data_IF_349905997690
#
_entry.id   IF_349905997690
#
_cell.length_a   1.000
_cell.length_b   1.000
_cell.length_c   1.000
_cell.angle_alpha   90.00
_cell.angle_beta   90.00
_cell.angle_gamma   90.00
#
_symmetry.space_group_name_H-M   'P 1'
#
loop_
_entity.id
_entity.type
_entity.pdbx_description
1 polymer ?
#
# COMPACT_ATOMS: atom_id res chain seq x y z
N UNK A 1 18.89 -21.57 2.33
CA UNK A 1 18.26 -20.86 1.38
C UNK A 1 17.69 -21.47 0.16
N UNK A 2 18.37 -21.97 -0.75
CA UNK A 2 17.63 -22.51 -2.04
C UNK A 2 16.56 -23.37 -1.73
N UNK A 3 16.92 -24.55 -0.86
CA UNK A 3 15.30 -25.37 0.17
C UNK A 3 14.11 -24.72 0.45
N UNK A 4 14.54 -23.50 0.86
CA UNK A 4 13.47 -22.99 1.78
C UNK A 4 12.71 -21.98 1.06
N UNK A 5 13.37 -21.51 -0.42
CA UNK A 5 12.68 -20.56 -1.58
C UNK A 5 12.02 -21.82 -2.42
N UNK A 6 12.21 -22.86 -2.66
CA UNK A 6 11.83 -24.07 -3.02
C UNK A 6 10.43 -24.74 -2.28
N UNK A 7 10.34 -24.13 -0.85
CA UNK A 7 9.82 -24.74 0.16
C UNK A 7 8.14 -24.22 0.02
N UNK A 8 8.73 -22.86 -0.04
CA UNK A 8 7.73 -20.95 -0.34
C UNK A 8 7.18 -21.43 -1.69
N UNK A 9 7.74 -21.57 -2.96
CA UNK A 9 7.66 -21.93 -4.32
C UNK A 9 6.29 -23.11 -3.87
N UNK A 10 6.27 -23.97 -3.55
CA UNK A 10 5.32 -24.91 -3.35
C UNK A 10 4.01 -24.41 -2.55
N UNK A 11 4.36 -23.47 -1.45
CA UNK A 11 3.00 -22.91 -0.84
C UNK A 11 1.93 -22.02 -2.04
N UNK A 12 2.90 -22.05 -3.05
CA UNK A 12 1.82 -21.25 -4.23
C UNK A 12 1.05 -21.96 -4.83
N UNK A 13 1.49 -23.74 -4.85
CA UNK A 13 0.74 -24.46 -5.20
C UNK A 13 -0.33 -25.34 -4.63
N UNK A 14 -0.03 -25.62 -3.61
CA UNK A 14 -0.44 -26.56 -2.02
C UNK A 14 -0.89 -25.01 -1.27
N UNK A 15 -2.12 -25.20 -0.77
CA UNK A 15 -2.09 -24.45 0.48
C UNK A 15 -2.19 -25.30 1.60
N UNK A 16 -1.65 -26.32 1.96
CA UNK A 16 -1.35 -27.46 3.20
C UNK A 16 -0.49 -28.15 3.15
N UNK A 17 0.46 -28.62 3.39
CA UNK A 17 1.20 -29.51 3.98
C UNK A 17 1.07 -30.80 3.97
N UNK A 18 0.23 -31.21 2.95
CA UNK A 18 -0.58 -32.57 2.86
C UNK A 18 0.42 -33.50 1.93
N UNK A 19 -0.32 -34.84 1.61
CA UNK A 19 0.37 -35.77 0.88
C UNK A 19 1.07 -35.50 0.04
N UNK A 20 0.93 -34.95 -1.51
CA UNK A 20 0.99 -34.27 -2.40
C UNK A 20 2.28 -33.41 -2.31
N UNK A 21 2.17 -31.95 -1.33
CA UNK A 21 3.20 -31.25 -1.46
C UNK A 21 4.48 -32.27 -0.87
N UNK A 22 3.74 -33.26 0.74
CA UNK A 22 5.48 -33.89 0.95
C UNK A 22 6.24 -34.52 0.02
N UNK A 23 5.09 -35.24 -0.84
CA UNK A 23 6.03 -35.84 -2.21
C UNK A 23 6.73 -35.08 -2.88
N UNK A 24 6.30 -33.87 -3.14
CA UNK A 24 7.15 -33.15 -4.13
C UNK A 24 7.97 -32.04 -3.64
N UNK A 25 7.51 -32.12 -1.91
CA UNK A 25 9.02 -31.35 -1.39
C UNK A 25 10.31 -32.53 -1.38
N UNK A 26 9.74 -33.48 -1.07
CA UNK A 26 11.03 -34.84 -1.09
C UNK A 26 11.91 -34.67 -2.12
N UNK A 27 11.10 -34.15 -3.50
CA UNK A 27 11.91 -34.29 -4.95
C UNK A 27 13.25 -33.26 -5.28
N UNK A 28 13.04 -32.52 -3.72
CA UNK A 28 14.17 -31.71 -3.72
C UNK A 28 15.51 -32.26 -2.94
N UNK A 29 17.37 -32.26 -3.63
CA UNK A 29 17.82 -32.51 -3.60
C UNK A 29 17.93 -32.38 -1.63
N UNK A 30 18.45 -33.44 -1.00
CA UNK A 30 18.94 -33.30 0.62
C UNK A 30 18.09 -32.49 1.42
N UNK A 31 16.49 -32.31 0.96
CA UNK A 31 15.75 -31.66 1.70
C UNK A 31 15.46 -32.03 3.34
N UNK A 32 15.46 -33.23 3.43
CA UNK A 32 15.91 -33.98 4.75
C UNK A 32 16.39 -33.66 5.39
N UNK A 33 18.16 -33.15 5.14
CA UNK A 33 19.55 -33.05 6.01
C UNK A 33 19.27 -31.03 5.84
N UNK A 34 18.57 -30.27 5.12
CA UNK A 34 18.47 -29.01 4.47
C UNK A 34 17.23 -28.54 5.71
N UNK A 35 16.12 -29.69 6.52
CA UNK A 35 14.96 -29.50 7.06
C UNK A 35 15.81 -29.79 8.75
N UNK A 36 16.47 -30.55 8.67
CA UNK A 36 17.34 -30.83 9.86
C UNK A 36 18.10 -29.56 10.28
N UNK A 37 18.82 -28.97 9.64
CA UNK A 37 19.83 -27.76 10.15
C UNK A 37 18.91 -26.19 9.89
N UNK A 38 17.70 -26.26 9.67
CA UNK A 38 16.93 -25.27 9.67
C UNK A 38 16.14 -25.57 10.95
N UNK A 39 15.64 -26.76 11.38
CA UNK A 39 14.93 -27.26 12.98
C UNK A 39 15.81 -26.87 13.84
N UNK A 40 17.42 -26.91 13.71
CA UNK A 40 18.58 -26.60 14.62
C UNK A 40 18.64 -25.42 14.97
N UNK A 41 18.61 -24.58 13.77
CA UNK A 41 18.27 -23.22 13.71
C UNK A 41 17.60 -22.66 14.52
N UNK A 42 16.46 -22.92 14.29
CA UNK A 42 15.32 -22.79 14.97
C UNK A 42 15.24 -23.07 16.55
N UNK A 43 15.87 -24.09 17.07
CA UNK A 43 15.83 -24.62 18.18
C UNK A 43 17.24 -23.75 19.22
N UNK A 44 18.19 -23.32 18.16
CA UNK A 44 18.99 -22.13 18.48
C UNK A 44 18.53 -20.99 19.05
N UNK A 45 17.23 -20.37 18.81
CA UNK A 45 16.75 -18.81 18.56
C UNK A 45 16.02 -19.03 20.08
N UNK A 46 17.00 -18.75 21.13
CA UNK A 46 16.27 -18.46 22.55
C UNK A 46 15.44 -17.50 23.24
N UNK A 47 15.98 -16.36 22.05
CA UNK A 47 14.80 -15.03 21.97
C UNK A 47 14.57 -14.75 20.43
N UNK A 48 13.13 -14.39 20.44
CA UNK A 48 13.05 -14.09 19.65
C UNK A 48 13.42 -12.75 19.07
N UNK A 49 14.30 -12.13 17.79
CA UNK A 49 14.54 -11.10 17.71
C UNK A 49 13.52 -10.53 18.05
N UNK A 50 13.94 -9.05 18.56
CA UNK A 50 13.15 -7.68 18.52
C UNK A 50 12.06 -7.62 17.34
N UNK A 51 10.82 -7.66 17.06
CA UNK A 51 9.90 -7.65 16.36
C UNK A 51 10.25 -5.86 15.85
N UNK A 52 10.47 -5.35 14.61
CA UNK A 52 10.19 -3.82 14.32
C UNK A 52 8.57 -3.29 14.50
N UNK A 53 8.06 -3.03 15.49
CA UNK A 53 6.77 -2.30 15.45
C UNK A 53 6.96 -1.07 14.65
N UNK A 54 6.61 -1.65 13.34
CA UNK A 54 7.14 -0.75 12.17
C UNK A 54 6.29 0.67 12.47
N UNK A 55 5.63 0.77 13.24
CA UNK A 55 4.40 2.13 13.40
C UNK A 55 4.11 2.36 14.44
N UNK A 56 4.48 3.24 15.64
CA UNK A 56 3.64 3.11 17.04
C UNK A 56 3.29 4.81 17.19
N UNK A 57 1.98 4.69 17.33
CA UNK A 57 1.36 6.10 18.03
C UNK A 57 1.90 6.45 19.25
N UNK A 58 1.83 7.61 19.08
CA UNK A 58 2.11 8.82 20.02
C UNK A 58 0.75 9.09 20.34
N UNK A 59 0.48 9.57 21.96
CA UNK A 59 -0.46 10.14 22.46
C UNK A 59 -0.12 11.57 22.49
N UNK A 60 -0.36 12.61 20.81
CA UNK A 60 -1.16 13.52 20.73
C UNK A 60 -2.22 14.28 20.72
N UNK A 61 -2.43 15.37 20.52
CA UNK A 61 -4.18 15.69 20.21
C UNK A 61 -4.48 16.13 18.55
N UNK A 62 -3.92 15.81 17.68
CA UNK A 62 -4.27 15.55 16.14
C UNK A 62 -3.98 14.06 16.32
N UNK A 63 -3.70 13.25 17.42
CA UNK A 63 -4.51 11.96 16.90
C UNK A 63 -6.11 11.68 16.87
N UNK A 64 -6.56 10.84 16.06
CA UNK A 64 -8.20 10.65 15.93
C UNK A 64 -8.55 9.04 15.16
N UNK A 65 -9.94 9.06 15.89
CA UNK A 65 -10.26 7.35 15.38
C UNK A 65 -11.68 7.66 14.08
N UNK A 66 -11.51 7.28 13.05
CA UNK A 66 -11.65 7.21 11.68
C UNK A 66 -12.73 5.67 11.42
N UNK A 67 -13.91 6.30 11.02
CA UNK A 67 -14.70 4.53 10.57
C UNK A 67 -14.95 4.48 8.62
N UNK A 68 -14.09 3.87 8.18
CA UNK A 68 -14.68 3.78 6.91
C UNK A 68 -15.83 3.20 6.80
N UNK A 69 -17.01 3.66 6.30
CA UNK A 69 -18.38 3.33 6.46
C UNK A 69 -18.75 2.55 4.94
N UNK A 70 -19.37 1.55 5.48
CA UNK A 70 -20.00 1.31 4.15
C UNK A 70 -19.11 0.12 3.68
N UNK A 71 -18.26 -0.09 4.22
CA UNK A 71 -17.71 -1.45 4.14
C UNK A 71 -17.58 -2.75 5.02
N UNK A 72 -17.48 -3.98 4.72
CA UNK A 72 -17.14 -4.61 5.76
C UNK A 72 -16.23 -5.53 6.26
N UNK A 73 -15.39 -5.65 7.23
CA UNK A 73 -13.70 -5.97 7.68
C UNK A 73 -13.12 -7.16 6.60
N UNK A 74 -14.02 -7.94 5.99
CA UNK A 74 -13.18 -8.38 5.18
C UNK A 74 -12.65 -7.84 3.62
N UNK A 75 -12.93 -6.52 3.46
CA UNK A 75 -13.68 -5.97 2.09
C UNK A 75 -13.46 -4.40 2.98
N UNK A 76 -12.49 -3.93 3.97
CA UNK A 76 -11.80 -2.78 4.58
C UNK A 76 -10.68 -1.80 3.28
N UNK A 77 -10.28 -3.05 2.75
CA UNK A 77 -9.55 -2.57 1.71
C UNK A 77 -9.58 -2.06 0.62
N UNK A 78 -11.28 -2.30 0.29
CA UNK A 78 -12.07 -1.55 -0.83
C UNK A 78 -12.54 0.00 -0.58
N UNK A 79 -11.59 0.46 0.58
CA UNK A 79 -12.36 1.45 0.97
C UNK A 79 -10.94 2.28 0.37
N UNK A 80 -9.84 1.75 0.43
CA UNK A 80 -8.29 2.60 -0.61
C UNK A 80 -8.47 2.37 -1.86
N UNK A 81 -7.86 3.46 -2.45
CA UNK A 81 -7.34 3.83 -3.50
C UNK A 81 -5.71 3.67 -3.62
N UNK A 82 -5.15 3.30 -4.24
CA UNK A 82 -3.80 3.53 -4.33
C UNK A 82 -2.98 3.39 -5.54
N UNK A 83 -2.17 5.35 -5.47
CA UNK A 83 -1.59 5.90 -6.66
C UNK A 83 -0.60 6.97 -6.31
N UNK A 84 0.28 6.95 -7.21
CA UNK A 84 1.51 7.87 -6.76
C UNK A 84 1.78 7.71 -5.36
N UNK A 85 1.94 6.56 -4.88
CA UNK A 85 2.79 6.53 -2.99
C UNK A 85 1.79 6.67 -1.96
N UNK A 86 0.37 6.98 -2.63
CA UNK A 86 -0.81 7.34 -1.70
C UNK A 86 -2.06 6.58 -1.60
N UNK A 87 -2.32 6.37 -0.60
CA UNK A 87 -3.54 6.00 -0.49
C UNK A 87 -4.59 7.27 -0.62
N UNK A 88 -5.53 7.23 -0.97
CA UNK A 88 -6.95 7.78 -1.59
C UNK A 88 -7.75 7.34 -1.04
N UNK A 89 -8.56 7.57 0.73
CA UNK A 89 -9.12 6.69 1.27
C UNK A 89 -10.53 7.16 1.14
N UNK A 90 -11.80 5.96 0.88
CA UNK A 90 -13.05 6.56 0.92
C UNK A 90 -13.72 6.54 2.34
N UNK A 91 -14.09 7.06 3.15
CA UNK A 91 -15.12 7.39 4.09
C UNK A 91 -16.43 6.43 4.37
N UNK A 92 -17.33 6.20 2.54
CA UNK A 92 -18.34 5.85 2.76
C UNK A 92 -18.96 6.58 2.51
N UNK A 93 -19.16 7.90 2.98
CA UNK A 93 -20.00 9.26 3.01
C UNK A 93 -19.38 10.36 3.03
N UNK A 94 -19.89 11.39 2.53
CA UNK A 94 -19.51 12.61 2.75
C UNK A 94 -19.39 13.43 4.22
N UNK A 95 -18.37 13.55 4.77
CA UNK A 95 -18.16 13.62 6.20
C UNK A 95 -17.57 15.81 6.60
N UNK A 96 -18.28 16.05 6.97
CA UNK A 96 -17.64 17.70 7.71
C UNK A 96 -16.38 16.81 8.71
N UNK A 97 -15.52 17.51 8.48
CA UNK A 97 -14.34 17.05 9.32
C UNK A 97 -14.16 17.82 10.66
N UNK A 98 -14.35 17.63 12.49
CA UNK A 98 -14.66 18.41 13.35
C UNK A 98 -13.65 19.25 13.13
N UNK A 99 -12.60 19.39 12.46
CA UNK A 99 -11.28 19.72 12.43
C UNK A 99 -11.31 21.49 12.83
N UNK A 100 -9.92 21.84 13.38
CA UNK A 100 -9.91 23.38 13.76
C UNK A 100 -8.73 24.01 12.75
N UNK A 101 -9.41 24.93 11.82
CA UNK A 101 -8.50 25.36 10.75
C UNK A 101 -6.80 25.42 10.64
N UNK A 102 -5.83 25.65 12.08
CA UNK A 102 -4.63 25.31 12.70
C UNK A 102 -3.98 24.18 12.16
N UNK A 103 -4.40 22.88 12.17
CA UNK A 103 -3.98 21.33 12.00
C UNK A 103 -4.58 20.92 10.79
N UNK A 104 -3.24 20.88 9.33
CA UNK A 104 -3.48 20.48 8.51
C UNK A 104 -3.31 18.99 8.06
N UNK A 105 -2.45 18.06 9.54
CA UNK A 105 -2.70 16.71 8.79
C UNK A 105 -2.94 16.26 10.48
N UNK A 106 -3.65 14.83 10.74
CA UNK A 106 -3.47 13.99 11.83
C UNK A 106 -3.20 12.69 11.68
N UNK A 107 -2.90 12.32 12.90
CA UNK A 107 -2.61 10.19 12.94
C UNK A 107 -3.60 10.19 13.31
N UNK A 108 -4.04 8.78 12.34
CA UNK A 108 -5.36 8.45 12.40
C UNK A 108 -5.29 6.94 12.69
N UNK A 109 -6.41 6.40 13.73
CA UNK A 109 -7.03 4.94 13.91
C UNK A 109 -7.84 4.66 12.83
N UNK A 110 -7.85 3.83 11.74
CA UNK A 110 -8.72 3.42 11.27
C UNK A 110 -9.64 2.18 11.62
N UNK A 111 -10.81 2.57 11.52
CA UNK A 111 -11.71 1.41 12.20
C UNK A 111 -12.91 1.08 11.06
N UNK A 112 -13.62 -0.04 11.25
CA UNK A 112 -14.95 -0.65 10.78
C UNK A 112 -15.76 -1.14 11.64
N UNK A 113 -16.95 -0.79 11.63
CA UNK A 113 -18.40 -1.51 12.44
C UNK A 113 -18.42 -2.18 12.05
N UNK A 114 -18.33 -3.38 12.54
CA UNK A 114 -18.79 -4.27 13.23
C UNK A 114 -20.22 -4.19 14.10
N UNK A 115 -21.30 -5.16 14.35
CA UNK A 115 -22.22 -5.61 15.44
C UNK A 115 -22.00 -4.80 16.59
N UNK A 116 -21.46 -5.13 17.50
CA UNK A 116 -20.77 -4.83 18.77
C UNK A 116 -19.91 -4.21 19.29
N UNK A 117 -18.60 -3.92 17.99
CA UNK A 117 -17.27 -3.54 18.00
C UNK A 117 -16.80 -3.18 16.94
N UNK A 118 -15.92 -2.08 17.23
CA UNK A 118 -15.72 -1.38 16.14
C UNK A 118 -14.08 -2.61 16.20
N UNK A 119 -13.59 -2.50 14.76
CA UNK A 119 -12.48 -2.98 14.46
C UNK A 119 -11.06 -2.13 14.01
N UNK A 120 -10.32 -2.32 14.52
CA UNK A 120 -8.73 -1.52 14.04
C UNK A 120 -8.24 -2.32 12.62
N UNK A 121 -8.56 -1.64 11.59
CA UNK A 121 -7.80 -2.30 10.65
C UNK A 121 -6.51 -1.20 9.97
N UNK A 122 -6.06 -0.75 10.35
CA UNK A 122 -4.79 0.31 10.24
C UNK A 122 -4.73 1.80 11.02
N UNK A 123 -3.34 2.22 10.37
CA UNK A 123 -3.06 3.45 11.22
C UNK A 123 -2.34 4.06 10.41
N UNK A 124 -3.02 5.75 10.29
CA UNK A 124 -1.71 6.61 9.44
C UNK A 124 -1.22 7.41 10.59
N UNK A 125 -0.33 7.46 9.75
CA UNK A 125 0.36 9.41 10.32
C UNK A 125 0.13 10.43 9.11
N UNK A 126 -0.15 11.94 9.32
CA UNK A 126 0.11 12.87 8.34
C UNK A 126 -1.37 13.24 7.25
N UNK A 127 -2.57 12.12 7.94
CA UNK A 127 -3.31 12.44 6.82
C UNK A 127 -4.24 13.37 6.77
N UNK A 128 -4.12 14.11 5.76
CA UNK A 128 -5.45 15.24 5.20
C UNK A 128 -6.68 14.39 5.14
N UNK A 129 -7.23 15.42 5.62
CA UNK A 129 -8.82 15.28 4.92
C UNK A 129 -9.32 16.69 4.29
N UNK A 130 -10.02 16.25 3.33
CA UNK A 130 -10.76 16.98 2.63
C UNK A 130 -11.92 17.78 3.38
N UNK A 131 -12.38 19.00 3.16
CA UNK A 131 -14.04 19.33 3.50
C UNK A 131 -15.37 18.48 3.05
N UNK A 132 -14.98 18.07 1.78
CA UNK A 132 -15.94 17.20 0.79
C UNK A 132 -15.23 16.23 0.08
N UNK A 133 -16.17 15.21 -0.03
CA UNK A 133 -15.56 14.37 -0.82
C UNK A 133 -15.23 15.03 -2.02
N UNK A 134 -14.31 14.08 -2.88
CA UNK A 134 -13.57 14.29 -4.32
C UNK A 134 -13.72 12.81 -4.66
N UNK A 135 -14.02 13.59 -5.99
CA UNK A 135 -14.23 11.81 -7.60
C UNK A 135 -12.93 12.20 -8.09
N UNK A 136 -12.18 11.35 -8.65
CA UNK A 136 -11.10 11.21 -9.85
C UNK A 136 -11.83 9.93 -10.89
N UNK A 137 -11.59 10.48 -11.94
CA UNK A 137 -11.95 9.58 -13.42
C UNK A 137 -10.32 9.30 -13.57
N UNK A 138 -10.12 8.17 -13.83
CA UNK A 138 -8.92 7.40 -14.25
C UNK A 138 -9.01 7.66 -16.01
N UNK A 139 -9.99 8.12 -17.00
CA UNK A 139 -10.53 8.11 -18.35
C UNK A 139 -9.40 8.98 -19.09
N UNK A 140 -8.65 8.34 -19.76
CA UNK A 140 -8.85 7.50 -20.85
C UNK A 140 -8.05 6.20 -20.54
N UNK A 141 -7.18 6.10 -19.49
CA UNK A 141 -6.08 5.15 -19.58
C UNK A 141 -6.65 4.09 -19.07
N UNK A 142 -7.78 4.31 -17.56
CA UNK A 142 -8.53 3.36 -17.26
C UNK A 142 -10.13 3.68 -17.24
N UNK A 143 -11.21 2.59 -17.27
CA UNK A 143 -12.38 2.49 -16.71
C UNK A 143 -12.66 3.10 -15.09
N UNK A 144 -11.90 3.27 -14.32
CA UNK A 144 -11.56 3.57 -13.12
C UNK A 144 -12.16 4.53 -12.70
N UNK A 145 -13.17 4.62 -11.86
CA UNK A 145 -13.08 6.07 -11.01
C UNK A 145 -13.59 5.70 -9.50
N UNK A 146 -12.87 6.35 -8.91
CA UNK A 146 -13.25 6.39 -7.18
C UNK A 146 -13.12 7.44 -6.45
N UNK A 147 -13.95 7.66 -5.36
CA UNK A 147 -14.13 8.34 -4.41
C UNK A 147 -12.93 8.72 -3.09
N UNK A 148 -12.62 9.98 -2.87
CA UNK A 148 -12.01 9.69 -1.40
C UNK A 148 -12.00 11.11 -0.74
N UNK A 149 -12.00 11.32 0.51
CA UNK A 149 -12.15 12.53 1.63
C UNK A 149 -10.70 12.25 2.73
N UNK A 150 -9.77 11.00 2.57
CA UNK A 150 -8.56 11.55 3.32
C UNK A 150 -7.14 10.93 2.21
N UNK A 151 -6.54 11.07 2.69
CA UNK A 151 -5.43 11.13 1.54
C UNK A 151 -3.99 10.87 2.51
N UNK A 152 -3.50 9.84 2.54
CA UNK A 152 -2.13 9.43 3.55
C UNK A 152 -0.82 8.90 2.52
N UNK A 153 0.31 9.10 3.00
CA UNK A 153 1.60 8.18 2.11
C UNK A 153 1.00 6.66 2.85
N UNK A 154 1.54 5.96 1.39
CA UNK A 154 1.58 4.51 2.27
C UNK A 154 2.90 4.59 2.76
N UNK A 155 3.92 4.78 2.58
CA UNK A 155 5.05 5.08 3.92
C UNK A 155 4.43 5.47 5.28
N UNK A 156 3.12 5.98 5.67
CA UNK A 156 3.43 6.39 6.64
C UNK A 156 2.39 5.29 7.13
N UNK A 157 1.59 4.75 6.37
CA UNK A 157 0.52 3.54 6.93
C UNK A 157 0.65 2.53 6.80
N UNK A 158 -0.02 2.10 8.05
CA UNK A 158 0.24 0.30 9.08
C UNK A 158 -1.19 -0.13 8.81
N UNK A 159 -1.97 -1.13 7.29
CA UNK A 159 -2.87 -1.89 7.17
C UNK A 159 -2.68 -2.70 7.97
N UNK A 160 -3.77 -3.53 8.98
CA UNK A 160 -3.55 -4.92 9.73
C UNK A 160 -4.28 -5.99 8.45
N UNK A 161 -3.22 -7.15 8.48
CA UNK A 161 -4.23 -8.49 8.04
C UNK A 161 -4.83 -9.20 8.46
N UNK A 162 -4.88 -9.23 9.72
CA UNK A 162 -6.11 -9.74 10.61
C UNK A 162 -6.70 -9.13 11.47
N UNK A 163 -7.61 -9.31 12.18
CA UNK A 163 -8.77 -8.67 13.12
C UNK A 163 -8.18 -8.61 14.69
N UNK A 164 -7.21 -8.04 14.67
CA UNK A 164 -6.56 -7.87 16.13
C UNK A 164 -6.82 -6.90 17.32
N UNK A 165 -7.08 -6.08 16.98
CA UNK A 165 -7.84 -4.93 18.49
C UNK A 165 -9.05 -4.52 17.84
N UNK A 166 -9.90 -4.73 19.09
CA UNK A 166 -11.36 -4.38 19.16
C UNK A 166 -11.45 -3.35 20.10
N UNK A 167 -12.60 -2.20 19.33
CA UNK A 167 -12.81 -1.31 20.38
C UNK A 167 -14.44 -1.61 20.64
N UNK A 168 -15.01 -2.02 21.89
CA UNK A 168 -16.37 -1.57 22.27
C UNK A 168 -16.96 -0.24 21.76
N UNK A 169 -18.14 -0.53 21.37
CA UNK A 169 -19.25 0.67 21.03
C UNK A 169 -19.48 1.79 22.04
N UNK A 170 -19.46 1.34 23.56
CA UNK A 170 -19.53 2.02 24.52
C UNK A 170 -18.34 2.80 24.57
N UNK A 171 -17.11 2.57 24.46
CA UNK A 171 -15.68 3.36 24.38
C UNK A 171 -15.96 4.75 23.87
N UNK A 172 -16.27 4.62 22.48
CA UNK A 172 -16.61 5.86 21.82
C UNK A 172 -17.71 6.59 21.63
N UNK A 173 -18.39 7.21 21.86
CA UNK A 173 -19.31 8.62 21.71
C UNK A 173 -20.42 8.26 20.72
N UNK A 174 -21.47 7.91 21.89
CA UNK A 174 -22.77 7.44 21.23
C UNK A 174 -23.38 8.08 20.17
N UNK A 175 -23.25 9.70 19.64
CA UNK A 175 -23.04 10.59 18.89
C UNK A 175 -22.33 10.95 18.05
N UNK A 176 -21.87 10.89 16.71
CA UNK A 176 -20.91 11.86 16.10
C UNK A 176 -21.45 11.53 14.29
N UNK A 177 -22.48 11.82 14.27
CA UNK A 177 -22.81 12.13 12.15
C UNK A 177 -22.01 11.56 11.64
N UNK A 178 -20.44 12.31 11.75
CA UNK A 178 -19.33 12.35 11.30
C UNK A 178 -18.63 11.20 10.90
N UNK A 179 -18.62 9.71 11.88
CA UNK A 179 -17.84 8.79 11.84
C UNK A 179 -16.17 9.16 12.05
N UNK A 180 -15.79 10.02 12.32
CA UNK A 180 -14.77 10.49 12.85
C UNK A 180 -14.80 11.21 14.67
N UNK A 181 -14.12 10.57 15.34
CA UNK A 181 -13.75 10.75 16.56
C UNK A 181 -12.51 11.49 17.37
N UNK A 182 -12.18 12.54 17.82
CA UNK A 182 -11.39 12.74 18.81
C UNK A 182 -11.10 12.48 19.75
N UNK A 183 -9.55 12.10 19.91
CA UNK A 183 -9.01 11.89 21.02
C UNK A 183 -9.61 12.26 22.78
N UNK A 184 -10.16 13.58 22.77
CA UNK A 184 -10.53 14.41 23.61
C UNK A 184 -12.14 14.03 23.90
N UNK A 185 -12.64 13.40 23.44
CA UNK A 185 -14.13 13.12 23.33
C UNK A 185 -14.09 11.31 23.89
N UNK A 186 -13.24 10.91 24.10
CA UNK A 186 -13.20 9.57 24.72
C UNK A 186 -13.25 10.25 26.30
N UNK A 187 -13.90 9.41 27.31
CA UNK A 187 -14.11 10.27 28.18
C UNK A 187 -14.50 8.87 29.58
N UNK A 188 -14.69 8.12 29.61
CA UNK A 188 -14.90 6.75 29.73
C UNK A 188 -13.93 6.17 30.66
N UNK A 189 -12.33 6.21 29.32
CA UNK A 189 -11.47 6.02 29.73
C UNK A 189 -10.10 7.26 29.38
N UNK A 190 -8.82 6.59 30.07
CA UNK A 190 -7.60 7.39 29.78
C UNK A 190 -7.43 6.97 28.17
N UNK A 191 -7.22 7.71 27.30
CA UNK A 191 -7.08 7.99 25.73
C UNK A 191 -5.52 7.30 25.97
N UNK A 192 -4.56 7.43 27.01
CA UNK A 192 -3.42 7.54 26.78
C UNK A 192 -2.75 5.51 26.94
N UNK A 193 -4.16 5.35 27.84
CA UNK A 193 -3.82 3.91 28.23
C UNK A 193 -4.67 3.36 27.09
N UNK A 194 -5.55 3.48 26.46
CA UNK A 194 -5.77 3.07 24.29
C UNK A 194 -4.94 3.09 23.80
N UNK A 195 -4.16 3.80 23.70
CA UNK A 195 -2.89 3.94 23.10
C UNK A 195 -1.95 3.05 23.19
N UNK A 196 -1.82 2.82 24.71
CA UNK A 196 -0.60 2.16 24.66
C UNK A 196 -1.58 0.50 24.86
N UNK A 197 -2.12 0.14 24.71
CA UNK A 197 -3.08 -0.89 24.47
C UNK A 197 -2.81 -0.99 22.96
N UNK A 198 -3.28 -0.70 22.26
CA UNK A 198 -3.04 -0.49 20.74
C UNK A 198 -1.48 -0.82 20.47
N UNK A 199 -0.69 0.13 20.97
CA UNK A 199 1.20 -0.12 20.55
C UNK A 199 1.11 -1.54 21.33
N UNK A 200 0.53 -2.05 21.87
CA UNK A 200 0.91 -3.45 22.47
C UNK A 200 0.34 -4.24 22.14
N UNK A 201 -0.41 -4.55 20.93
CA UNK A 201 -0.91 -5.15 20.00
C UNK A 201 0.17 -5.71 19.02
N UNK A 202 0.11 -7.34 18.89
CA UNK A 202 1.50 -7.57 17.33
C UNK A 202 0.47 -7.96 16.04
N UNK A 203 0.33 -7.18 14.81
CA UNK A 203 -0.59 -6.96 14.23
C UNK A 203 0.38 -7.55 12.54
N UNK A 204 0.20 -8.59 11.68
CA UNK A 204 0.50 -9.05 10.49
C UNK A 204 0.17 -7.76 9.71
N UNK A 205 0.49 -7.47 8.91
CA UNK A 205 0.48 -6.00 7.84
C UNK A 205 0.24 -5.94 6.44
N UNK A 206 -0.62 -5.72 5.91
CA UNK A 206 -0.74 -5.49 4.44
C UNK A 206 -0.01 -4.31 3.68
N UNK A 207 0.81 -4.56 2.98
CA UNK A 207 1.51 -3.82 2.32
C UNK A 207 1.39 -3.70 0.72
N UNK A 208 0.11 -2.82 1.04
CA UNK A 208 -0.93 -2.42 -0.45
C UNK A 208 -0.45 -1.62 -1.17
N UNK A 209 -0.21 -1.69 -2.39
CA UNK A 209 -0.29 -0.38 -3.95
C UNK A 209 1.61 0.01 -3.08
N UNK A 210 2.18 1.09 -4.09
CA UNK A 210 3.38 0.74 -4.50
C UNK A 210 3.96 2.27 -4.18
N UNK A 211 5.54 2.01 -2.50
CA UNK A 211 6.16 2.96 -1.94
C UNK A 211 6.91 3.71 -2.95
N UNK A 212 7.44 4.98 -2.31
CA UNK A 212 7.68 5.98 -3.21
C UNK A 212 9.27 5.49 -2.54
N UNK A 213 9.86 5.07 -2.17
CA UNK A 213 11.18 4.61 -1.46
C UNK A 213 11.60 3.45 -2.70
N UNK A 214 10.67 3.05 -3.52
CA UNK A 214 11.08 1.52 -4.35
C UNK A 214 10.94 1.77 -5.99
N UNK A 215 10.45 3.33 -6.27
CA UNK A 215 10.23 4.06 -7.07
C UNK A 215 11.30 3.56 -8.01
N UNK A 216 12.06 3.92 -7.45
CA UNK A 216 13.46 4.30 -8.95
C UNK A 216 14.62 2.65 -8.42
N UNK A 217 13.89 1.63 -7.43
CA UNK A 217 14.89 0.70 -7.61
C UNK A 217 14.72 -0.13 -9.02
N UNK A 218 15.99 -1.01 -9.47
CA UNK A 218 15.67 -1.98 -10.52
C UNK A 218 16.02 -3.19 -9.74
N UNK A 219 14.97 -4.13 -10.96
CA UNK A 219 15.40 -5.43 -10.76
C UNK A 219 16.64 -6.21 -10.64
N UNK A 220 16.68 -6.97 -9.82
CA UNK A 220 17.84 -7.96 -9.49
C UNK A 220 18.38 -8.85 -10.78
N UNK A 221 18.19 -8.84 -11.98
CA UNK A 221 18.23 -9.55 -13.42
C UNK A 221 19.92 -9.54 -13.32
N UNK A 222 20.58 -10.47 -13.82
CA UNK A 222 21.68 -11.05 -14.97
C UNK A 222 21.71 -10.08 -16.16
N UNK A 223 20.86 -10.32 -16.61
CA UNK A 223 20.29 -9.89 -18.10
C UNK A 223 20.55 -7.84 -18.33
N UNK A 224 21.32 -7.58 -19.05
CA UNK A 224 21.72 -6.11 -19.50
C UNK A 224 21.86 -5.59 -20.52
N UNK A 225 21.44 -6.53 -21.45
CA UNK A 225 20.44 -6.10 -22.62
C UNK A 225 19.36 -5.16 -22.71
N UNK A 226 19.13 -4.06 -22.68
CA UNK A 226 18.41 -2.93 -22.87
C UNK A 226 17.14 -3.19 -23.07
N UNK A 227 17.10 -4.18 -24.87
CA UNK A 227 16.10 -4.32 -25.56
C UNK A 227 15.58 -5.61 -24.97
N UNK A 228 16.31 -6.67 -24.68
CA UNK A 228 15.88 -7.60 -23.80
C UNK A 228 14.96 -7.41 -22.63
N UNK A 229 15.47 -5.99 -21.64
CA UNK A 229 14.74 -5.36 -20.84
C UNK A 229 13.39 -5.40 -21.05
N UNK A 230 13.42 -4.34 -22.01
CA UNK A 230 12.31 -3.65 -22.70
C UNK A 230 10.99 -4.75 -22.68
N UNK A 231 11.37 -5.99 -23.25
CA UNK A 231 10.80 -6.98 -23.92
C UNK A 231 10.03 -8.06 -22.48
N UNK A 232 11.16 -7.89 -21.98
CA UNK A 232 10.50 -8.40 -20.22
C UNK A 232 9.85 -7.73 -19.79
N UNK A 233 10.00 -6.14 -19.21
CA UNK A 233 8.93 -5.48 -18.64
C UNK A 233 7.21 -5.55 -19.47
N UNK A 234 7.97 -5.73 -20.51
CA UNK A 234 6.34 -5.38 -21.67
C UNK A 234 5.38 -6.92 -21.26
N UNK A 235 5.95 -7.58 -20.92
CA UNK A 235 5.50 -9.39 -20.60
C UNK A 235 5.11 -9.81 -19.18
N UNK A 236 5.82 -8.46 -18.35
CA UNK A 236 5.67 -9.00 -17.06
C UNK A 236 4.21 -8.58 -16.39
N UNK A 237 3.67 -9.23 -15.42
CA UNK A 237 2.21 -9.05 -15.32
C UNK A 237 2.47 -7.94 -13.69
N UNK A 238 3.43 -8.21 -13.43
CA UNK A 238 3.35 -7.97 -12.03
C UNK A 238 3.68 -6.10 -11.99
N UNK A 239 2.88 -5.14 -12.01
CA UNK A 239 3.31 -3.62 -12.08
C UNK A 239 4.94 -3.02 -11.80
N UNK A 240 4.40 -3.86 -10.19
CA UNK A 240 5.96 -3.02 -9.80
C UNK A 240 7.07 -3.49 -10.39
N UNK A 241 7.39 -5.48 -10.70
CA UNK A 241 8.27 -5.29 -11.10
C UNK A 241 8.38 -4.79 -12.47
N UNK A 242 7.61 -4.55 -13.21
CA UNK A 242 7.54 -4.20 -14.41
C UNK A 242 8.48 -2.61 -14.65
N UNK A 243 8.17 -2.08 -13.72
CA UNK A 243 8.56 -0.57 -13.39
C UNK A 243 10.49 -0.92 -13.04
N UNK A 244 10.50 -1.95 -12.23
CA UNK A 244 12.17 -2.15 -11.56
C UNK A 244 12.53 -2.66 -12.87
N UNK A 245 12.54 -3.34 -13.95
CA UNK A 245 12.83 -3.71 -14.83
C UNK A 245 13.12 -2.71 -15.94
N UNK A 246 12.12 -2.29 -16.35
CA UNK A 246 12.19 -0.61 -16.97
C UNK A 246 13.43 0.45 -16.64
N UNK A 247 13.43 0.61 -15.20
CA UNK A 247 14.35 1.47 -14.51
C UNK A 247 15.92 0.76 -14.60
N UNK A 248 16.16 -0.57 -14.73
CA UNK A 248 17.01 -1.23 -15.13
C UNK A 248 17.10 -0.94 -16.45
N UNK A 249 16.77 -1.18 -17.51
CA UNK A 249 16.67 -0.79 -19.17
C UNK A 249 16.94 0.45 -19.23
N UNK A 250 16.69 1.30 -18.24
CA UNK A 250 17.25 2.63 -18.52
C UNK A 250 18.57 3.06 -18.10
N UNK A 251 18.85 2.52 -16.85
CA UNK A 251 19.91 2.47 -16.38
C UNK A 251 21.04 1.77 -17.18
N UNK A 252 20.83 0.68 -17.77
CA UNK A 252 21.83 0.33 -18.87
C UNK A 252 21.89 0.79 -20.39
N UNK A 253 21.27 1.76 -20.64
CA UNK A 253 21.35 2.44 -21.85
C UNK A 253 19.87 3.90 -21.75
N UNK A 254 20.29 4.86 -21.95
CA UNK A 254 19.43 6.19 -21.42
C UNK A 254 19.26 6.16 -22.86
N UNK A 255 17.92 6.06 -23.68
CA UNK A 255 17.51 6.10 -24.59
C UNK A 255 15.64 6.15 -24.93
N UNK A 256 15.28 6.94 -26.08
CA UNK A 256 13.98 7.41 -26.32
C UNK A 256 13.25 5.87 -26.08
N UNK A 257 13.70 4.36 -26.83
CA UNK A 257 12.59 3.35 -26.22
C UNK A 257 12.74 2.96 -24.78
N UNK A 258 13.41 3.26 -24.23
CA UNK A 258 14.02 2.70 -22.35
C UNK A 258 13.01 4.00 -21.74
N UNK A 259 13.06 5.09 -22.19
CA UNK A 259 12.09 6.76 -21.52
C UNK A 259 10.73 5.80 -21.52
N UNK A 260 10.37 5.35 -23.07
CA UNK A 260 9.19 5.02 -23.02
C UNK A 260 8.56 4.02 -22.65
N UNK A 261 9.96 3.08 -22.54
CA UNK A 261 9.46 1.75 -21.86
C UNK A 261 8.82 1.91 -20.36
N UNK A 262 9.50 2.92 -19.45
CA UNK A 262 9.72 3.79 -18.46
C UNK A 262 8.28 4.41 -18.10
N UNK A 263 7.57 5.42 -18.90
CA UNK A 263 6.96 6.27 -18.87
C UNK A 263 5.72 5.02 -19.00
N UNK A 264 5.26 3.74 -19.19
CA UNK A 264 4.39 3.40 -20.34
C UNK A 264 4.23 2.35 -19.05
N UNK A 265 5.39 2.02 -18.07
CA UNK A 265 5.49 1.01 -17.16
C UNK A 265 5.24 1.76 -15.84
N UNK A 266 5.29 2.92 -15.53
CA UNK A 266 5.57 3.58 -14.32
C UNK A 266 3.10 3.96 -14.92
N UNK A 267 2.87 4.26 -15.86
CA UNK A 267 1.45 4.40 -16.19
C UNK A 267 0.19 3.35 -15.93
N UNK A 268 1.05 2.41 -16.14
CA UNK A 268 0.10 1.00 -15.75
C UNK A 268 0.66 0.86 -14.28
N UNK A 269 1.52 1.20 -13.53
CA UNK A 269 1.86 0.76 -11.81
C UNK A 269 1.03 1.92 -11.44
N UNK A 270 0.02 2.77 -12.21
CA UNK A 270 -0.07 3.91 -11.51
C UNK A 270 0.56 5.34 -10.49
N UNK A 271 1.66 5.20 -11.18
CA UNK A 271 2.36 6.28 -10.86
C UNK A 271 2.74 7.46 -12.12
N UNK A 272 1.68 8.15 -11.69
CA UNK A 272 1.11 8.96 -12.83
C UNK A 272 2.07 10.34 -12.92
N UNK A 273 2.65 11.23 -11.79
CA UNK A 273 3.26 11.71 -11.71
C UNK A 273 4.79 11.56 -12.43
N UNK A 274 5.47 10.68 -11.98
CA UNK A 274 6.87 9.67 -12.09
C UNK A 274 6.37 9.37 -14.04
N UNK A 275 5.47 8.87 -14.53
CA UNK A 275 4.90 8.87 -15.58
C UNK A 275 4.76 9.76 -16.37
N UNK A 276 4.38 11.16 -16.08
CA UNK A 276 4.14 12.44 -16.49
C UNK A 276 5.60 13.12 -16.85
N UNK A 277 6.48 13.08 -15.81
CA UNK A 277 7.92 13.38 -16.17
C UNK A 277 8.69 12.64 -16.95
N UNK A 278 8.81 11.64 -17.16
CA UNK A 278 8.90 10.56 -18.29
C UNK A 278 8.64 11.06 -19.62
N UNK A 279 7.09 11.52 -19.79
CA UNK A 279 6.68 12.02 -20.79
C UNK A 279 7.31 13.07 -21.37
N UNK A 280 7.42 13.70 -20.59
CA UNK A 280 7.83 15.36 -21.10
C UNK A 280 9.28 14.98 -21.51
N UNK A 281 9.81 14.18 -21.05
CA UNK A 281 11.55 14.24 -21.52
C UNK A 281 11.52 13.78 -22.69
N UNK A 282 10.13 12.77 -23.00
CA UNK A 282 10.43 12.36 -24.36
C UNK A 282 9.71 13.11 -25.55
N UNK A 283 8.56 14.06 -24.74
CA UNK A 283 8.16 15.51 -25.79
C UNK A 283 9.57 16.27 -25.87
N UNK A 284 10.33 16.68 -25.47
CA UNK A 284 11.50 16.82 -26.19
C UNK A 284 12.79 16.63 -26.80
N UNK A 285 12.41 15.24 -26.79
CA UNK A 285 12.85 14.67 -27.75
C UNK A 285 12.69 14.35 -29.34
N UNK A 286 11.08 14.16 -29.47
CA UNK A 286 10.09 14.60 -30.57
C UNK A 286 8.79 14.89 -30.22
N UNK A 287 8.64 16.49 -30.23
CA UNK A 287 8.18 17.51 -29.95
C UNK A 287 6.26 17.45 -30.44
N UNK A 288 6.45 16.35 -31.86
CA UNK A 288 5.49 16.12 -33.02
C UNK A 288 4.67 14.63 -32.75
N UNK A 289 5.29 14.46 -31.78
CA UNK A 289 4.52 13.02 -31.58
C UNK A 289 3.52 12.72 -30.83
N UNK A 290 2.19 12.83 -31.71
CA UNK A 290 1.17 12.89 -31.42
C UNK A 290 0.22 11.94 -29.72
N UNK A 291 1.26 10.81 -30.05
CA UNK A 291 0.85 10.15 -28.78
C UNK A 291 1.37 10.36 -27.80
N UNK A 292 2.79 10.68 -27.21
CA UNK A 292 2.97 11.21 -26.56
C UNK A 292 2.14 12.61 -26.16
N UNK A 293 2.12 13.39 -27.00
CA UNK A 293 1.46 14.86 -26.67
C UNK A 293 -0.37 14.27 -25.90
N UNK A 294 -1.07 13.54 -26.13
CA UNK A 294 -1.79 13.18 -26.13
C UNK A 294 -1.86 12.45 -24.35
N UNK A 295 -0.88 11.75 -24.30
CA UNK A 295 -0.77 10.94 -23.29
C UNK A 295 -0.37 11.92 -21.98
N UNK A 296 0.45 12.92 -22.17
CA UNK A 296 0.74 13.76 -21.36
C UNK A 296 -0.44 15.29 -21.34
N UNK A 297 -1.48 15.32 -22.05
CA UNK A 297 -2.40 16.16 -21.85
C UNK A 297 -3.77 15.36 -20.68
N UNK A 298 -3.35 13.92 -21.02
CA UNK A 298 -4.74 13.20 -19.98
C UNK A 298 -3.87 13.02 -18.91
N UNK A 299 -2.52 12.77 -18.50
CA UNK A 299 -2.05 12.81 -17.13
C UNK A 299 -2.35 14.09 -16.49
N UNK A 300 -2.11 15.09 -17.00
CA UNK A 300 -2.28 15.98 -16.48
C UNK A 300 -3.48 16.41 -15.93
N UNK A 301 -4.39 15.96 -16.71
CA UNK A 301 -5.97 16.05 -16.33
C UNK A 301 -6.43 14.86 -15.03
N UNK A 302 -5.31 13.97 -15.12
CA UNK A 302 -5.79 13.10 -13.77
C UNK A 302 -4.78 13.67 -12.47
N UNK A 303 -3.56 14.33 -12.71
CA UNK A 303 -3.17 14.92 -11.47
C UNK A 303 -4.05 16.26 -10.80
N UNK A 304 -4.74 17.18 -12.09
CA UNK A 304 -5.31 18.32 -11.67
C UNK A 304 -6.45 17.56 -10.81
N UNK A 305 -7.19 16.42 -11.28
CA UNK A 305 -8.36 16.12 -10.69
C UNK A 305 -7.78 14.79 -9.78
N UNK A 306 -6.85 15.06 -8.87
CA UNK A 306 -5.78 14.82 -7.48
C UNK A 306 -5.57 15.19 -6.93
N UNK A 307 -4.84 16.65 -7.01
CA UNK A 307 -4.63 17.73 -6.56
C UNK A 307 -5.17 19.15 -6.21
N UNK A 308 -6.38 18.97 -6.78
CA UNK A 308 -7.51 19.77 -6.78
C UNK A 308 -8.60 19.85 -5.45
#
# INVERSE_FOLDING_TARGET
MKSVIYHEYLHQEYQEHNRDFNKREDLFPNVRKHKAVLEKFFDEIEDLPPREVKLTLDYKKDLVFCILNGVKIEEYLLALYACNGNYYINLGKNIKPPFKDSITSYDVIWLVEGEDLYYLVGISKDVKFLDTWKTVSLNPFYSDKFSYQATASIENTSLFMDIGCTIPHNLLPEEKDSGIFLLKDIKDFSAKDVINYINSYDFDLHEVGFANKALYSTAPLIEDDYKKLIKLAYKEKNTMRTIWIANKAKLEKECFDTKLCLADSLLRGLQFEASLNEYLDLQKISPENKEINCRIKNLKRILTSLNE
#
